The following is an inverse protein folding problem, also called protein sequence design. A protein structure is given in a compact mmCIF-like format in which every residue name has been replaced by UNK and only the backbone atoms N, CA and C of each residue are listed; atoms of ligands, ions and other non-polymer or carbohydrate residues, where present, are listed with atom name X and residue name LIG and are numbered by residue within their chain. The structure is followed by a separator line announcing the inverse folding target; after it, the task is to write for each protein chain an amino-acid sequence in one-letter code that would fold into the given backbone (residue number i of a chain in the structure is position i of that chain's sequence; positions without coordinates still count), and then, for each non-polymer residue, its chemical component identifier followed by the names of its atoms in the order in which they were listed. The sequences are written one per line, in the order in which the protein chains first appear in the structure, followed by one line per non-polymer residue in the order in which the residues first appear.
data_IF_093935817471
#
_entry.id   IF_093935817471
#
_cell.length_a   1.000
_cell.length_b   1.000
_cell.length_c   1.000
_cell.angle_alpha   90.00
_cell.angle_beta   90.00
_cell.angle_gamma   90.00
#
_symmetry.space_group_name_H-M   'P 1'
#
loop_
_entity.id
_entity.type
_entity.pdbx_description
1 polymer ?
#
# COMPACT_ATOMS: atom_id res chain seq x y z
N UNK A 1 14.64 -36.25 9.61
CA UNK A 1 14.68 -34.86 10.13
C UNK A 1 13.20 -33.89 9.40
N UNK A 2 13.55 -34.10 8.04
CA UNK A 2 12.56 -32.93 7.52
C UNK A 2 11.05 -33.73 7.28
N UNK A 3 10.96 -34.95 6.99
CA UNK A 3 9.82 -35.85 6.66
C UNK A 3 9.21 -36.09 8.10
N UNK A 4 9.83 -36.32 9.17
CA UNK A 4 9.24 -36.72 10.29
C UNK A 4 8.96 -35.56 11.52
N UNK A 5 9.55 -34.28 11.27
CA UNK A 5 9.52 -33.42 12.61
C UNK A 5 9.42 -32.28 11.89
N UNK A 6 10.00 -31.38 10.70
CA UNK A 6 9.50 -30.00 9.88
C UNK A 6 7.89 -30.62 9.37
N UNK A 7 7.84 -31.48 8.33
CA UNK A 7 6.75 -31.47 7.56
C UNK A 7 5.34 -31.70 8.49
N UNK A 8 5.60 -32.62 9.47
CA UNK A 8 4.58 -32.77 10.29
C UNK A 8 3.99 -31.44 11.18
N UNK A 9 4.89 -31.12 11.71
CA UNK A 9 4.94 -29.38 12.16
C UNK A 9 4.39 -27.92 11.43
N UNK A 10 4.36 -28.41 10.20
CA UNK A 10 3.60 -27.21 9.34
C UNK A 10 2.73 -27.56 9.35
N UNK A 11 2.19 -29.02 8.30
CA UNK A 11 0.90 -29.64 8.34
C UNK A 11 -0.44 -28.61 9.87
N UNK A 12 0.07 -29.47 11.16
CA UNK A 12 -0.28 -28.74 12.63
C UNK A 12 -0.94 -27.45 12.05
N UNK A 13 -0.03 -26.61 11.93
CA UNK A 13 0.24 -25.15 11.70
C UNK A 13 -1.20 -24.81 11.01
N UNK A 14 -0.86 -25.56 9.37
CA UNK A 14 -1.68 -25.28 8.73
C UNK A 14 -2.84 -25.48 8.81
N UNK A 15 -3.47 -26.88 9.49
CA UNK A 15 -4.91 -27.59 10.03
C UNK A 15 -5.07 -26.39 10.89
N UNK A 16 -4.32 -26.01 12.04
CA UNK A 16 -4.97 -24.67 12.92
C UNK A 16 -5.30 -24.05 12.66
N UNK A 17 -4.70 -22.94 10.75
CA UNK A 17 -4.98 -22.12 10.80
C UNK A 17 -5.97 -21.93 10.02
N UNK A 18 -6.05 -22.95 9.34
CA UNK A 18 -7.05 -23.46 8.19
C UNK A 18 -8.67 -23.52 9.17
N UNK A 19 -8.28 -24.68 10.33
CA UNK A 19 -9.71 -24.99 10.41
C UNK A 19 -10.22 -24.49 11.89
N UNK A 20 -9.16 -23.67 12.90
CA UNK A 20 -9.62 -22.84 14.24
C UNK A 20 -9.37 -21.20 13.67
N UNK A 21 -8.30 -20.72 13.37
CA UNK A 21 -7.79 -19.32 13.28
C UNK A 21 -8.93 -18.70 12.14
N UNK A 22 -8.74 -19.20 10.98
CA UNK A 22 -9.38 -18.60 10.04
C UNK A 22 -11.07 -18.17 10.14
N UNK A 23 -11.76 -19.37 10.36
CA UNK A 23 -13.28 -19.41 10.59
C UNK A 23 -13.90 -18.19 11.62
N UNK A 24 -12.23 -17.79 12.56
CA UNK A 24 -13.11 -17.21 13.72
C UNK A 24 -12.04 -15.57 13.56
N UNK A 25 -11.45 -15.65 12.65
CA UNK A 25 -10.67 -14.25 12.51
C UNK A 25 -11.69 -13.05 12.12
N UNK A 26 -11.43 -11.96 12.31
CA UNK A 26 -12.42 -10.69 12.25
C UNK A 26 -12.33 -10.42 10.45
N UNK A 27 -13.57 -10.03 9.83
CA UNK A 27 -13.92 -9.98 8.75
C UNK A 27 -13.56 -8.64 8.58
N UNK A 28 -13.64 -7.52 9.43
CA UNK A 28 -13.30 -6.50 9.08
C UNK A 28 -12.15 -6.00 9.41
N UNK A 29 -11.39 -5.42 8.22
CA UNK A 29 -9.94 -4.80 8.06
C UNK A 29 -9.76 -3.45 9.10
N UNK A 30 -8.25 -2.76 9.18
CA UNK A 30 -7.73 -1.98 9.91
C UNK A 30 -7.93 -1.88 11.29
N UNK A 31 -7.22 -1.06 11.79
CA UNK A 31 -6.52 -0.94 13.47
C UNK A 31 -8.02 -0.28 14.02
N UNK A 32 -9.21 0.42 13.86
CA UNK A 32 -10.28 0.86 14.45
C UNK A 32 -11.42 -0.29 14.74
N UNK A 33 -11.58 -1.41 13.59
CA UNK A 33 -12.35 -2.54 14.12
C UNK A 33 -12.19 -2.90 14.62
N UNK A 34 -10.34 -3.00 16.16
CA UNK A 34 -10.42 -3.82 17.13
C UNK A 34 -11.24 -2.75 18.57
N UNK A 35 -11.04 -3.72 19.72
CA UNK A 35 -11.14 -3.20 20.65
C UNK A 35 -10.21 -1.94 20.85
N UNK A 36 -10.70 -0.46 21.33
CA UNK A 36 -9.45 0.53 21.42
C UNK A 36 -8.97 0.92 21.00
N UNK A 37 -9.22 0.27 18.95
CA UNK A 37 -8.29 0.43 18.11
C UNK A 37 -8.46 2.44 17.62
N UNK A 38 -9.42 3.11 17.42
CA UNK A 38 -9.66 3.87 17.33
C UNK A 38 -8.82 4.83 18.00
N UNK A 39 -8.73 4.52 19.52
CA UNK A 39 -7.84 5.85 20.48
C UNK A 39 -6.87 5.62 19.80
N UNK A 40 -5.80 4.01 19.71
CA UNK A 40 -4.36 3.56 19.68
C UNK A 40 -4.32 4.73 18.13
N UNK A 41 -5.45 4.64 17.25
CA UNK A 41 -4.81 4.99 15.51
C UNK A 41 -5.11 6.42 16.17
N UNK A 42 -5.44 7.44 16.58
CA UNK A 42 -5.47 8.50 16.55
C UNK A 42 -4.22 8.60 17.56
N UNK A 43 -3.80 8.05 18.50
CA UNK A 43 -2.38 8.18 19.36
C UNK A 43 -1.79 8.31 18.34
N UNK A 44 -1.24 6.99 17.62
CA UNK A 44 -0.13 7.05 16.30
C UNK A 44 -0.20 8.35 15.45
N UNK A 45 -1.02 8.31 14.90
CA UNK A 45 -1.27 9.66 14.18
C UNK A 45 -0.54 10.87 15.06
N UNK A 46 -0.59 10.98 16.12
CA UNK A 46 -0.26 12.30 17.12
C UNK A 46 0.76 12.19 17.17
N UNK A 47 1.67 10.59 17.45
CA UNK A 47 3.05 10.53 17.56
C UNK A 47 3.73 10.18 16.47
N UNK A 48 3.22 10.03 15.09
CA UNK A 48 3.90 10.45 13.98
C UNK A 48 4.13 11.32 13.48
N UNK A 49 3.02 12.54 13.45
CA UNK A 49 2.70 13.94 13.08
C UNK A 49 3.57 14.86 13.77
N UNK A 50 3.50 14.62 15.00
CA UNK A 50 3.24 15.52 16.54
C UNK A 50 2.45 16.64 16.13
N UNK A 51 1.43 16.53 15.61
CA UNK A 51 0.14 17.52 15.51
C UNK A 51 -0.97 16.77 15.91
N UNK A 52 -1.54 17.27 16.80
CA UNK A 52 -3.47 16.78 16.72
C UNK A 52 -4.35 16.57 15.52
N UNK A 53 -3.89 15.93 14.17
CA UNK A 53 -4.48 15.84 13.63
C UNK A 53 -5.83 14.82 13.58
N UNK A 54 -6.68 14.65 12.72
CA UNK A 54 -7.76 13.35 13.15
C UNK A 54 -7.14 12.82 11.50
N UNK A 55 -7.89 11.11 11.91
CA UNK A 55 -7.59 10.21 10.68
C UNK A 55 -8.59 10.78 9.57
N UNK A 56 -9.42 11.47 9.61
CA UNK A 56 -10.53 11.93 8.64
C UNK A 56 -9.95 12.88 8.11
N UNK A 57 -9.38 13.87 8.26
CA UNK A 57 -8.21 14.98 7.91
C UNK A 57 -7.54 14.83 7.02
N UNK A 58 -6.46 13.85 7.44
CA UNK A 58 -5.56 13.16 6.66
C UNK A 58 -5.50 12.47 5.66
N UNK A 59 -6.89 11.18 6.39
CA UNK A 59 -7.62 10.77 4.55
C UNK A 59 -8.06 11.82 3.35
N UNK A 60 -8.72 13.20 3.87
CA UNK A 60 -9.19 14.10 2.87
C UNK A 60 -7.73 14.83 1.91
N UNK A 61 -6.93 15.45 3.30
CA UNK A 61 -5.72 15.31 2.65
C UNK A 61 -5.21 14.37 1.33
N UNK A 62 -4.93 13.22 1.97
CA UNK A 62 -4.45 12.57 1.06
C UNK A 62 -5.17 12.37 -0.03
N UNK A 63 -6.33 12.54 -0.20
CA UNK A 63 -7.40 12.23 -1.66
C UNK A 63 -7.29 13.73 -2.31
N UNK A 64 -6.94 14.93 -1.57
CA UNK A 64 -6.54 16.18 -2.45
C UNK A 64 -5.15 16.13 -3.15
N UNK A 65 -4.30 16.04 -2.22
CA UNK A 65 -2.98 15.55 -2.56
C UNK A 65 -2.83 14.63 -3.98
N UNK A 66 -3.60 13.59 -3.95
CA UNK A 66 -3.53 12.85 -5.13
C UNK A 66 -4.01 13.73 -6.35
N UNK A 67 -5.21 13.94 -6.36
CA UNK A 67 -6.33 15.25 -7.36
C UNK A 67 -5.09 15.97 -7.55
N UNK A 68 -4.34 16.56 -6.54
CA UNK A 68 -3.45 17.71 -7.15
C UNK A 68 -2.20 17.09 -7.84
N UNK A 69 -1.16 16.33 -8.12
CA UNK A 69 -0.33 15.50 -8.08
C UNK A 69 -0.80 15.09 -9.66
N UNK A 70 -1.89 14.62 -9.27
CA UNK A 70 -2.69 13.84 -10.75
C UNK A 70 -2.63 14.82 -11.92
N UNK A 71 -3.03 15.72 -11.41
CA UNK A 71 -3.12 17.64 -12.87
C UNK A 71 -1.77 17.50 -12.95
N UNK A 72 -0.76 17.50 -11.19
CA UNK A 72 0.61 18.29 -12.57
C UNK A 72 1.22 17.16 -13.28
N UNK A 73 0.91 15.64 -13.34
CA UNK A 73 1.20 14.90 -13.98
C UNK A 73 0.87 15.07 -15.33
N UNK A 74 -1.09 15.43 -15.42
CA UNK A 74 -1.07 15.49 -17.01
C UNK A 74 0.02 17.17 -17.56
N UNK A 75 -0.01 17.62 -17.21
CA UNK A 75 0.53 18.98 -17.46
C UNK A 75 1.83 19.00 -17.61
N UNK A 76 2.72 18.03 -17.15
CA UNK A 76 3.73 17.20 -17.76
C UNK A 76 3.61 16.50 -18.90
N UNK A 77 2.96 15.69 -18.71
CA UNK A 77 2.65 14.74 -20.15
C UNK A 77 2.34 15.42 -20.95
N UNK A 78 1.52 16.73 -20.93
CA UNK A 78 1.07 17.50 -22.27
C UNK A 78 2.28 18.65 -22.66
N UNK A 79 3.38 18.99 -21.47
CA UNK A 79 4.26 20.05 -22.00
C UNK A 79 5.29 18.94 -22.63
N UNK A 80 5.03 17.48 -22.57
CA UNK A 80 6.61 16.51 -23.40
C UNK A 80 5.93 15.99 -24.44
N UNK A 81 4.51 16.78 -25.21
CA UNK A 81 3.75 16.29 -26.54
C UNK A 81 3.42 14.76 -26.11
N UNK A 82 3.05 14.16 -25.35
CA UNK A 82 2.92 12.49 -25.35
C UNK A 82 1.29 12.45 -24.88
N UNK A 83 1.13 11.78 -26.73
CA UNK A 83 -0.41 11.78 -26.87
C UNK A 83 -1.12 10.49 -26.17
N UNK A 84 -1.74 9.89 -25.17
CA UNK A 84 -2.13 9.07 -24.27
C UNK A 84 -2.68 9.45 -23.04
N UNK A 85 -2.73 7.99 -22.07
CA UNK A 85 -3.38 7.95 -21.07
C UNK A 85 -1.54 8.62 -20.20
N UNK A 86 -1.89 8.63 -18.55
CA UNK A 86 -1.15 8.90 -17.83
C UNK A 86 -0.41 7.40 -17.72
N UNK A 87 -0.68 6.13 -17.72
CA UNK A 87 -0.54 5.12 -17.61
C UNK A 87 0.54 4.45 -18.77
N UNK A 88 -0.11 4.88 -20.07
CA UNK A 88 0.72 4.68 -21.07
C UNK A 88 1.75 5.89 -21.08
N UNK A 89 1.85 6.76 -20.49
CA UNK A 89 2.69 7.67 -20.35
C UNK A 89 4.25 6.77 -19.41
N UNK A 90 3.85 6.55 -18.50
CA UNK A 90 4.61 5.75 -17.52
C UNK A 90 5.00 4.70 -18.04
N UNK A 91 4.79 4.21 -18.50
CA UNK A 91 4.70 2.52 -19.61
C UNK A 91 5.66 2.82 -20.86
N UNK A 92 5.42 3.62 -21.07
CA UNK A 92 6.40 4.70 -22.10
C UNK A 92 7.83 4.87 -21.08
N UNK A 93 7.85 5.49 -20.37
CA UNK A 93 8.90 5.85 -19.45
C UNK A 93 9.83 4.76 -19.27
N UNK A 94 9.58 3.82 -18.64
CA UNK A 94 9.84 2.17 -18.25
C UNK A 94 10.17 1.55 -19.02
N UNK A 95 9.80 1.40 -20.13
CA UNK A 95 10.40 0.90 -21.55
C UNK A 95 10.97 0.83 -22.70
N UNK A 96 11.15 2.57 -22.60
CA UNK A 96 11.30 2.91 -23.94
C UNK A 96 13.04 3.08 -23.62
N UNK A 97 13.20 2.73 -25.04
CA UNK A 97 15.60 2.31 -24.57
C UNK A 97 15.90 3.58 -24.01
N UNK A 98 15.27 5.07 -24.63
CA UNK A 98 16.00 6.40 -24.49
C UNK A 98 16.23 6.89 -23.34
N UNK A 99 15.43 6.28 -22.29
CA UNK A 99 15.34 6.49 -21.16
C UNK A 99 16.06 5.44 -20.07
N UNK A 100 16.85 4.32 -20.67
CA UNK A 100 17.83 3.50 -20.35
C UNK A 100 19.26 3.38 -20.18
N UNK A 101 20.26 4.17 -19.34
CA UNK A 101 21.50 3.37 -19.95
C UNK A 101 21.93 2.39 -21.15
N UNK A 102 22.61 2.81 -21.66
CA UNK A 102 22.90 1.84 -22.60
C UNK A 102 24.46 1.29 -22.23
N UNK A 103 24.89 1.30 -21.22
CA UNK A 103 26.05 0.91 -20.74
C UNK A 103 26.38 1.22 -19.11
N UNK A 104 26.87 -0.15 -18.32
CA UNK A 104 27.23 0.10 -16.91
C UNK A 104 28.51 0.96 -16.63
N UNK A 105 29.24 1.71 -17.44
CA UNK A 105 30.04 2.72 -17.31
C UNK A 105 29.67 3.97 -16.76
#
# INVERSE_FOLDING_TARGET
VIGNVLYPAHKRLRDFLANEYLPRARDQVGLSSMKGGAMLYQHLIEQTTTLPLTADYLHNLGLSEVARIRGEMEKVKAEVGFKGTLKQFFDDLRTNPKFKPKSRE
#
